data_IF_967572625933
#
_entry.id   IF_967572625933
#
_cell.length_a   1.000
_cell.length_b   1.000
_cell.length_c   1.000
_cell.angle_alpha   90.00
_cell.angle_beta   90.00
_cell.angle_gamma   90.00
#
_symmetry.space_group_name_H-M   'P 1'
#
loop_
_entity.id
_entity.type
_entity.pdbx_description
1 polymer ?
#
# COMPACT_ATOMS: atom_id res chain seq x y z
N UNK A 1 -20.65 15.25 -43.87
CA UNK A 1 -19.82 15.73 -43.65
C UNK A 1 -19.74 16.98 -42.58
N UNK A 2 -19.02 17.32 -41.18
CA UNK A 2 -18.32 16.58 -40.37
C UNK A 2 -18.48 16.51 -39.14
N UNK A 3 -18.22 15.78 -38.43
CA UNK A 3 -17.99 15.67 -36.87
C UNK A 3 -17.74 16.89 -35.83
N UNK A 4 -18.72 16.81 -35.15
CA UNK A 4 -18.27 17.25 -33.71
C UNK A 4 -18.54 16.51 -32.20
N UNK A 5 -17.69 15.14 -32.20
CA UNK A 5 -17.75 14.74 -31.45
C UNK A 5 -17.05 15.15 -29.98
N UNK A 6 -17.62 16.02 -29.11
CA UNK A 6 -16.89 17.04 -28.34
C UNK A 6 -16.38 15.20 -27.20
N UNK A 7 -15.33 15.06 -27.52
CA UNK A 7 -14.49 14.35 -26.42
C UNK A 7 -14.36 15.16 -24.72
N UNK A 8 -15.10 14.18 -24.16
CA UNK A 8 -14.92 15.24 -22.53
C UNK A 8 -13.56 14.13 -21.80
N UNK A 9 -12.57 14.82 -22.04
CA UNK A 9 -11.26 13.94 -21.82
C UNK A 9 -11.31 14.50 -19.78
N UNK A 10 -12.60 14.10 -19.37
CA UNK A 10 -12.76 14.31 -17.58
C UNK A 10 -12.13 13.26 -16.81
N UNK A 11 -10.84 12.99 -17.22
CA UNK A 11 -9.70 11.89 -16.85
C UNK A 11 -9.55 12.28 -15.56
N UNK A 12 -10.47 11.81 -14.82
CA UNK A 12 -10.04 12.35 -13.21
C UNK A 12 -8.91 11.35 -12.88
N UNK A 13 -7.76 12.33 -12.88
CA UNK A 13 -6.57 11.60 -11.92
C UNK A 13 -6.49 10.65 -10.84
N UNK A 14 -6.72 9.71 -10.62
CA UNK A 14 -6.78 8.87 -9.55
C UNK A 14 -5.39 9.04 -8.83
N UNK A 15 -5.61 9.73 -8.00
CA UNK A 15 -3.85 10.08 -7.02
C UNK A 15 -3.85 8.98 -6.00
N UNK A 16 -3.17 8.10 -6.23
CA UNK A 16 -2.30 7.16 -5.69
C UNK A 16 -1.61 7.35 -5.01
N UNK A 17 -1.84 6.93 -3.46
CA UNK A 17 -0.78 6.97 -2.59
C UNK A 17 0.80 5.97 -2.77
N UNK A 18 1.52 6.13 -3.20
CA UNK A 18 3.37 5.72 -3.43
C UNK A 18 3.92 5.81 -1.84
N UNK A 19 4.40 4.97 -1.28
CA UNK A 19 4.96 5.04 0.03
C UNK A 19 6.12 3.81 -0.24
N UNK A 20 7.32 3.81 0.38
CA UNK A 20 8.66 2.87 0.75
C UNK A 20 8.58 2.29 1.78
N UNK A 21 8.71 1.21 1.69
CA UNK A 21 8.72 0.21 2.79
C UNK A 21 9.87 0.61 4.24
N UNK A 22 10.05 1.01 5.10
CA UNK A 22 11.11 1.41 5.62
C UNK A 22 11.92 0.17 5.87
N UNK A 23 11.28 -0.60 6.20
CA UNK A 23 12.34 -2.26 6.15
C UNK A 23 13.22 -2.87 5.27
N UNK A 24 12.34 -2.80 3.44
CA UNK A 24 13.12 -3.35 2.47
C UNK A 24 13.06 -2.09 1.31
N UNK A 25 13.01 -0.87 1.84
CA UNK A 25 12.60 0.31 0.51
C UNK A 25 11.83 -0.12 -0.37
N UNK A 26 11.37 -1.31 -0.94
CA UNK A 26 10.22 -1.54 -1.97
C UNK A 26 8.90 -0.82 -1.84
N UNK A 27 8.56 -0.41 -2.86
CA UNK A 27 7.12 0.95 -2.98
C UNK A 27 5.62 0.38 -2.79
N UNK A 28 5.08 0.66 -2.33
CA UNK A 28 3.77 -0.14 -1.61
C UNK A 28 2.97 1.18 -1.90
N UNK A 29 1.57 0.70 -2.67
CA UNK A 29 0.46 1.33 -3.02
C UNK A 29 -0.34 1.50 -2.08
N UNK A 30 -1.34 2.54 -1.65
CA UNK A 30 -2.12 2.80 -0.35
C UNK A 30 -3.24 3.59 -1.09
N UNK A 31 -4.62 2.46 -1.20
CA UNK A 31 -5.70 2.93 -1.51
C UNK A 31 -6.47 3.94 -0.74
N UNK A 32 -5.97 3.41 0.75
CA UNK A 32 -6.88 3.94 1.69
C UNK A 32 -5.79 4.49 2.97
N UNK A 33 -6.01 5.84 3.42
CA UNK A 33 -5.73 6.06 4.93
C UNK A 33 -6.83 5.68 6.34
N UNK A 34 -6.62 4.63 6.50
CA UNK A 34 -7.81 4.54 7.75
C UNK A 34 -6.73 4.31 9.48
N UNK A 35 -6.27 3.48 9.56
CA UNK A 35 -6.08 3.39 11.05
C UNK A 35 -3.96 4.28 10.68
N UNK A 36 -3.70 3.87 9.68
CA UNK A 36 -2.36 4.20 8.95
C UNK A 36 -1.59 3.24 9.50
N UNK A 37 -1.56 2.29 10.03
CA UNK A 37 -0.73 0.74 10.48
C UNK A 37 -1.22 0.16 8.69
N UNK A 38 0.32 -0.68 8.26
CA UNK A 38 0.01 -1.44 6.89
C UNK A 38 1.21 -2.31 7.13
N UNK A 39 0.94 -3.40 6.42
CA UNK A 39 1.76 -4.08 6.24
C UNK A 39 2.45 -4.23 5.07
N UNK A 40 3.72 -4.64 5.00
CA UNK A 40 4.46 -4.67 3.44
C UNK A 40 4.22 -5.87 2.58
N UNK A 41 2.72 -6.22 2.24
CA UNK A 41 2.51 -7.28 1.74
C UNK A 41 0.93 -7.16 0.67
N UNK A 42 1.57 -8.22 -0.68
CA UNK A 42 0.09 -8.10 -0.92
C UNK A 42 -0.19 -9.82 -1.31
N UNK A 43 -1.37 -10.21 -0.82
CA UNK A 43 -1.86 -11.50 -0.53
C UNK A 43 -1.83 -11.75 -2.45
N UNK A 44 -0.87 -12.95 -2.84
CA UNK A 44 -1.02 -13.45 -3.81
C UNK A 44 -1.67 -14.09 -4.67
N UNK A 45 -2.83 -14.71 -3.79
CA UNK A 45 -4.36 -15.51 -4.41
C UNK A 45 -5.65 -14.23 -4.21
N UNK A 46 -5.41 -13.48 -3.59
CA UNK A 46 -6.35 -12.03 -3.87
C UNK A 46 -6.12 -10.75 -4.52
N UNK A 47 -5.05 -10.54 -4.67
CA UNK A 47 -4.38 -9.17 -4.94
C UNK A 47 -4.52 -8.29 -3.87
N UNK A 48 -4.87 -8.16 -2.56
CA UNK A 48 -5.36 -7.69 -1.70
C UNK A 48 -4.42 -7.28 -0.85
N UNK A 49 -3.57 -5.88 -0.24
CA UNK A 49 -3.14 -5.70 1.05
C UNK A 49 -3.19 -6.93 2.42
N UNK A 50 -2.25 -7.00 2.69
CA UNK A 50 -2.38 -7.80 4.20
C UNK A 50 -2.81 -7.40 5.17
N UNK A 51 -3.60 -7.79 5.91
CA UNK A 51 -4.26 -7.08 7.19
C UNK A 51 -3.65 -6.24 8.28
N UNK A 52 -3.22 -5.20 7.94
CA UNK A 52 -2.59 -4.31 9.13
C UNK A 52 -2.47 -5.12 10.61
N UNK A 53 -3.70 -5.84 10.67
CA UNK A 53 -3.51 -6.12 12.27
C UNK A 53 -3.24 -7.87 12.49
N UNK A 54 -3.28 -7.87 11.10
CA UNK A 54 -2.99 -9.84 11.07
C UNK A 54 -1.54 -10.04 12.45
N UNK A 55 -1.61 -10.93 12.78
CA UNK A 55 -0.50 -11.55 13.91
C UNK A 55 0.74 -11.84 13.28
N UNK A 56 1.76 -12.16 14.22
CA UNK A 56 3.05 -12.10 13.47
C UNK A 56 2.96 -13.44 12.87
N UNK A 57 2.94 -14.42 13.85
CA UNK A 57 2.25 -15.67 13.48
C UNK A 57 2.02 -16.30 12.18
N UNK A 58 0.77 -15.30 11.61
CA UNK A 58 -0.13 -15.17 10.09
C UNK A 58 0.61 -14.77 9.23
N UNK A 59 1.34 -13.38 9.71
CA UNK A 59 2.16 -12.90 8.52
C UNK A 59 4.09 -14.17 8.30
N UNK A 60 4.14 -14.38 9.57
CA UNK A 60 5.64 -15.58 8.90
C UNK A 60 5.33 -16.33 7.80
N UNK A 61 4.03 -17.21 8.46
CA UNK A 61 3.83 -17.89 7.27
C UNK A 61 3.44 -17.94 5.95
N UNK A 62 2.28 -17.04 5.63
CA UNK A 62 2.45 -16.64 4.41
C UNK A 62 3.42 -15.70 4.05
N UNK A 63 5.05 -15.29 4.57
CA UNK A 63 6.24 -15.25 4.12
C UNK A 63 6.60 -16.77 3.80
N UNK A 64 6.80 -17.39 4.40
CA UNK A 64 7.54 -18.55 4.28
C UNK A 64 7.06 -19.44 3.48
N UNK A 65 5.69 -19.24 3.37
CA UNK A 65 4.98 -20.22 2.45
C UNK A 65 5.25 -19.42 0.98
N UNK A 66 5.84 -17.96 0.69
CA UNK A 66 5.88 -17.42 -0.78
C UNK A 66 4.52 -17.02 -1.04
N UNK A 67 3.32 -16.53 -0.04
CA UNK A 67 1.90 -16.42 -0.60
C UNK A 67 2.25 -14.91 -0.27
N UNK A 68 2.63 -14.03 -0.53
CA UNK A 68 2.88 -12.41 -0.57
C UNK A 68 3.48 -11.99 -1.29
N UNK A 69 3.80 -10.72 -2.26
CA UNK A 69 4.60 -9.83 -2.40
C UNK A 69 4.76 -8.82 -1.59
N UNK A 70 6.23 -8.67 -0.71
CA UNK A 70 6.62 -8.02 -0.49
C UNK A 70 7.33 -8.50 1.44
N UNK A 71 8.09 -7.82 1.95
CA UNK A 71 8.29 -8.06 3.36
C UNK A 71 7.21 -8.91 5.04
N UNK A 72 6.33 -8.61 4.54
CA UNK A 72 5.44 -8.79 5.48
C UNK A 72 5.16 -7.98 6.71
N UNK A 73 6.35 -7.09 6.81
CA UNK A 73 6.74 -6.54 8.16
C UNK A 73 5.63 -5.06 8.34
N UNK A 74 5.13 -4.55 9.71
CA UNK A 74 4.65 -3.64 10.00
C UNK A 74 4.95 -2.50 9.56
N UNK A 75 4.80 -1.39 9.27
CA UNK A 75 4.90 0.01 9.21
C UNK A 75 3.97 1.14 9.23
N UNK A 76 4.25 2.37 10.23
CA UNK A 76 3.18 3.60 9.84
C UNK A 76 3.17 4.36 8.93
N UNK A 77 2.33 5.01 8.28
CA UNK A 77 2.54 6.25 7.77
C UNK A 77 1.97 7.46 8.51
N UNK A 78 3.03 8.23 8.53
CA UNK A 78 2.62 10.09 8.84
C UNK A 78 2.49 10.50 7.39
N UNK A 79 1.69 11.86 7.52
CA UNK A 79 1.53 12.97 6.76
C UNK A 79 2.22 13.83 7.18
N UNK A 80 3.26 14.39 6.49
CA UNK A 80 4.25 15.67 6.84
C UNK A 80 3.81 16.57 5.46
N UNK A 81 3.94 17.83 5.78
CA UNK A 81 3.65 19.32 5.18
C UNK A 81 4.25 19.48 4.26
N UNK A 82 5.50 19.35 4.91
CA UNK A 82 7.13 19.15 3.93
C UNK A 82 6.86 18.03 2.72
N UNK A 83 6.54 16.69 3.12
CA UNK A 83 7.17 15.71 2.15
C UNK A 83 5.79 14.93 1.61
N UNK A 84 4.28 15.41 1.75
CA UNK A 84 3.22 14.19 2.06
C UNK A 84 3.35 13.74 3.07
N UNK A 85 3.97 12.24 2.46
CA UNK A 85 3.76 11.12 3.26
C UNK A 85 4.79 9.96 3.52
N UNK A 86 5.35 10.18 5.13
CA UNK A 86 6.88 9.43 5.43
C UNK A 86 6.09 8.46 5.69
N UNK A 87 7.38 7.18 5.81
CA UNK A 87 6.92 5.81 6.75
C UNK A 87 8.17 5.69 7.96
N UNK A 88 7.21 5.13 8.90
CA UNK A 88 8.48 4.91 10.09
C UNK A 88 8.17 3.03 10.41
N UNK A 89 9.07 2.80 11.12
CA UNK A 89 9.26 1.27 11.38
C UNK A 89 8.17 1.35 12.15
N UNK A 90 7.00 0.37 12.55
CA UNK A 90 6.16 0.35 13.76
C UNK A 90 6.17 -1.18 14.39
N UNK A 91 6.51 -1.44 15.29
CA UNK A 91 6.32 -2.82 16.56
C UNK A 91 4.70 -3.02 16.49
N UNK A 92 3.98 -2.73 15.59
CA UNK A 92 2.92 -3.40 16.01
C UNK A 92 2.77 -4.94 15.63
N UNK A 93 1.86 -5.39 16.51
CA UNK A 93 2.09 -7.12 16.57
C UNK A 93 0.52 -6.99 15.85
#
# INVERSE_FOLDING_TARGET
MSTNQNLNLDNEITKEIIVYCPHCLEPSIIEKLNCCIFRHGIIIKTGQQMNPHASKEECDNLINNNEIYGCGKPFRIIKSELTGYITEVCDYI
#
